data_IF_280867327557
#
_entry.id   IF_280867327557
#
_cell.length_a   1.000
_cell.length_b   1.000
_cell.length_c   1.000
_cell.angle_alpha   90.00
_cell.angle_beta   90.00
_cell.angle_gamma   90.00
#
_symmetry.space_group_name_H-M   'P 1'
#
loop_
_entity.id
_entity.type
_entity.pdbx_description
1 polymer ?
#
# COMPACT_ATOMS: atom_id res chain seq x y z
N UNK A 1 -12.04 -14.34 -2.83
CA UNK A 1 -11.51 -15.01 -2.00
C UNK A 1 -12.28 -15.34 -0.74
N UNK A 2 -11.88 -14.57 0.15
CA UNK A 2 -12.19 -14.56 1.56
C UNK A 2 -13.94 -14.45 1.90
N UNK A 3 -14.43 -13.61 1.34
CA UNK A 3 -15.48 -13.21 0.94
C UNK A 3 -16.11 -14.29 0.23
N UNK A 4 -15.98 -14.61 -1.09
CA UNK A 4 -16.85 -15.63 -1.51
C UNK A 4 -16.57 -16.90 -0.60
N UNK A 5 -15.89 -17.12 -0.33
CA UNK A 5 -15.73 -18.13 1.00
C UNK A 5 -16.97 -18.14 1.89
N UNK A 6 -16.46 -17.25 2.97
CA UNK A 6 -17.61 -16.71 3.37
C UNK A 6 -18.76 -16.63 3.23
N UNK A 7 -19.21 -16.21 2.11
CA UNK A 7 -20.45 -16.34 1.32
C UNK A 7 -21.05 -17.79 1.35
N UNK A 8 -20.16 -18.78 0.43
CA UNK A 8 -20.41 -19.76 0.00
C UNK A 8 -20.58 -20.84 1.47
N UNK A 9 -20.53 -20.26 2.96
CA UNK A 9 -20.61 -20.75 4.34
C UNK A 9 -22.08 -19.76 4.60
N UNK A 10 -22.06 -19.15 4.32
CA UNK A 10 -23.86 -18.26 4.67
C UNK A 10 -24.91 -18.67 4.36
N UNK A 11 -24.70 -19.32 3.29
CA UNK A 11 -26.17 -20.26 2.67
C UNK A 11 -26.21 -21.56 3.59
N UNK A 12 -25.43 -21.89 4.43
CA UNK A 12 -25.48 -22.95 5.48
C UNK A 12 -25.94 -22.41 6.59
N UNK A 13 -25.43 -21.31 7.10
CA UNK A 13 -25.32 -21.07 8.86
C UNK A 13 -25.47 -19.35 8.66
N UNK A 14 -26.71 -19.34 8.96
CA UNK A 14 -27.74 -17.86 9.12
C UNK A 14 -27.48 -17.13 9.79
N UNK A 15 -26.27 -16.69 10.52
CA UNK A 15 -25.21 -15.38 10.87
C UNK A 15 -24.48 -15.03 10.49
N UNK A 16 -23.83 -16.21 9.41
CA UNK A 16 -23.00 -15.70 8.51
C UNK A 16 -23.37 -14.58 7.31
N UNK A 17 -24.82 -14.82 7.26
CA UNK A 17 -25.20 -14.02 6.13
C UNK A 17 -24.90 -12.00 6.33
N UNK A 18 -24.15 -11.68 7.25
CA UNK A 18 -23.88 -10.60 7.64
C UNK A 18 -22.35 -10.20 7.09
N UNK A 19 -21.91 -11.27 6.24
CA UNK A 19 -20.77 -10.97 5.30
C UNK A 19 -21.51 -10.62 3.83
N UNK A 20 -22.42 -11.21 3.63
CA UNK A 20 -22.92 -10.44 2.25
C UNK A 20 -23.90 -9.33 2.13
N UNK A 21 -23.76 -8.27 3.26
CA UNK A 21 -23.69 -7.14 3.51
C UNK A 21 -22.39 -6.11 2.99
N UNK A 22 -22.78 -5.52 1.70
CA UNK A 22 -21.98 -4.32 1.21
C UNK A 22 -21.44 -3.63 2.31
N UNK A 23 -22.06 -2.64 3.14
CA UNK A 23 -21.66 -2.44 4.10
C UNK A 23 -20.45 -3.01 5.09
N UNK A 24 -20.57 -4.20 5.36
CA UNK A 24 -19.80 -5.26 6.24
C UNK A 24 -18.61 -5.24 5.43
N UNK A 25 -18.65 -5.78 4.17
CA UNK A 25 -17.17 -5.84 3.90
C UNK A 25 -16.97 -4.41 3.24
N UNK A 26 -17.23 -3.87 3.12
CA UNK A 26 -16.52 -2.31 3.30
C UNK A 26 -15.48 -1.93 4.34
N UNK A 27 -15.91 -2.10 5.87
CA UNK A 27 -15.66 -1.73 6.93
C UNK A 27 -14.75 -2.31 7.52
N UNK A 28 -14.94 -3.63 7.15
CA UNK A 28 -13.89 -4.61 7.20
C UNK A 28 -12.60 -4.57 6.60
N UNK A 29 -13.19 -4.96 5.13
CA UNK A 29 -12.08 -4.05 4.21
C UNK A 29 -11.24 -2.83 4.43
N UNK A 30 -11.71 -1.88 5.09
CA UNK A 30 -11.12 -0.64 5.46
C UNK A 30 -10.17 -0.45 7.13
N UNK A 31 -10.72 -1.66 7.46
CA UNK A 31 -10.00 -1.97 8.96
C UNK A 31 -8.97 -3.11 8.85
N UNK A 32 -9.33 -4.12 7.92
CA UNK A 32 -7.96 -5.01 7.74
C UNK A 32 -6.77 -4.17 6.87
N UNK A 33 -7.08 -3.49 5.63
CA UNK A 33 -6.04 -2.46 5.04
C UNK A 33 -5.15 -1.83 6.09
N UNK A 34 -6.21 -0.83 7.20
CA UNK A 34 -5.67 0.23 8.28
C UNK A 34 -4.56 -1.22 9.41
N UNK A 35 -5.08 -2.18 9.44
CA UNK A 35 -4.32 -3.22 10.46
C UNK A 35 -3.27 -3.71 10.34
N UNK A 36 -3.17 -4.11 8.48
CA UNK A 36 -2.03 -4.69 7.79
C UNK A 36 -0.80 -3.14 7.21
N UNK A 37 -1.91 -1.91 7.26
CA UNK A 37 -0.78 -1.08 7.28
C UNK A 37 0.27 -0.65 8.48
N UNK A 38 -0.52 -0.86 9.86
CA UNK A 38 0.03 -0.29 10.73
C UNK A 38 0.99 -1.58 11.57
N UNK A 39 0.59 -3.13 11.03
CA UNK A 39 1.53 -4.12 11.37
C UNK A 39 2.88 -4.43 10.53
N UNK A 40 2.58 -3.94 9.53
CA UNK A 40 3.62 -3.80 8.10
C UNK A 40 4.32 -2.57 8.32
N UNK A 41 3.94 -1.38 8.37
CA UNK A 41 4.51 -0.20 9.08
C UNK A 41 6.23 0.15 9.61
N UNK A 42 5.85 -0.56 10.48
CA UNK A 42 7.23 -0.26 11.50
C UNK A 42 8.51 -0.92 10.58
N UNK A 43 8.28 -2.11 10.18
CA UNK A 43 9.08 -3.51 9.40
C UNK A 43 9.55 -2.63 8.08
N UNK A 44 8.09 -1.90 7.39
CA UNK A 44 8.41 -1.30 6.42
C UNK A 44 9.53 0.07 6.30
N UNK A 45 9.43 0.95 7.15
CA UNK A 45 9.77 2.11 7.25
C UNK A 45 11.37 1.76 7.71
N UNK A 46 11.29 0.83 8.98
CA UNK A 46 13.11 0.32 9.06
C UNK A 46 13.49 -0.39 7.72
N UNK A 47 13.36 -0.83 6.72
CA UNK A 47 13.69 -1.01 5.43
C UNK A 47 13.75 -0.10 4.81
N UNK A 48 13.12 0.87 4.48
CA UNK A 48 13.37 1.94 3.68
C UNK A 48 14.50 2.87 4.33
N UNK A 49 14.33 2.93 5.40
CA UNK A 49 15.75 3.69 6.28
C UNK A 49 16.85 2.79 6.32
N UNK A 50 17.25 1.97 6.63
CA UNK A 50 18.22 1.19 5.99
C UNK A 50 18.55 1.26 4.36
N UNK A 51 18.06 1.20 3.67
CA UNK A 51 18.36 1.84 2.13
C UNK A 51 18.60 2.66 2.02
N UNK A 52 18.20 4.05 2.53
CA UNK A 52 18.26 5.47 2.66
C UNK A 52 19.51 5.53 3.41
N UNK A 53 19.95 5.58 4.12
CA UNK A 53 20.91 5.15 5.20
C UNK A 53 22.59 5.00 4.24
N UNK A 54 22.23 3.51 3.41
CA UNK A 54 23.09 3.08 3.07
C UNK A 54 23.40 3.86 1.56
N UNK A 55 22.49 4.85 1.05
CA UNK A 55 22.49 6.00 -0.14
C UNK A 55 23.33 6.78 0.38
N UNK A 56 22.95 7.57 1.71
CA UNK A 56 23.79 8.89 2.11
C UNK A 56 25.19 8.56 2.47
N UNK A 57 25.68 7.23 3.15
CA UNK A 57 26.83 6.76 3.27
C UNK A 57 27.27 7.00 1.80
N UNK A 58 27.16 6.53 0.59
CA UNK A 58 27.44 6.06 -0.58
C UNK A 58 28.07 7.80 -0.96
N UNK A 59 27.32 8.83 -0.93
CA UNK A 59 27.45 9.74 -1.44
C UNK A 59 28.18 11.32 -0.62
N UNK A 60 28.30 11.03 0.12
CA UNK A 60 29.35 12.05 1.63
C UNK A 60 29.43 13.13 1.34
N UNK A 61 28.54 14.07 2.14
CA UNK A 61 28.60 15.67 2.67
C UNK A 61 27.65 15.80 3.53
N UNK A 62 27.59 17.28 4.04
CA UNK A 62 27.63 17.94 5.58
C UNK A 62 26.26 18.19 6.36
N UNK A 63 26.67 18.01 7.68
CA UNK A 63 25.05 17.41 8.79
C UNK A 63 24.47 18.78 8.99
N UNK A 64 24.08 19.46 8.06
CA UNK A 64 23.08 20.70 8.15
C UNK A 64 21.77 20.27 7.39
N UNK A 65 21.73 19.10 6.78
CA UNK A 65 20.68 18.15 5.92
C UNK A 65 19.56 17.56 7.36
N UNK A 66 20.31 17.10 8.17
CA UNK A 66 19.63 16.34 9.18
C UNK A 66 18.25 16.23 10.14
N UNK A 67 17.78 17.15 9.35
CA UNK A 67 16.29 17.46 10.03
C UNK A 67 15.11 17.12 9.62
N UNK A 68 15.41 16.95 8.21
CA UNK A 68 14.21 15.80 7.22
C UNK A 68 14.48 14.53 7.59
N UNK A 69 15.69 14.23 8.32
CA UNK A 69 16.05 12.39 8.33
C UNK A 69 15.50 11.64 8.74
N UNK A 70 14.38 11.46 8.62
CA UNK A 70 13.38 10.11 9.31
C UNK A 70 12.23 9.19 8.99
N UNK A 71 11.59 10.39 7.64
CA UNK A 71 10.27 10.15 7.17
C UNK A 71 10.28 9.55 5.81
N UNK A 72 10.79 8.64 5.28
CA UNK A 72 11.13 7.76 4.08
C UNK A 72 9.89 7.80 3.18
N UNK A 73 10.44 8.78 2.12
CA UNK A 73 9.47 9.25 0.97
C UNK A 73 8.81 8.14 0.72
N UNK A 74 8.50 6.61 0.67
CA UNK A 74 8.03 5.94 -0.01
C UNK A 74 6.61 5.47 0.71
N UNK A 75 6.24 5.94 2.17
CA UNK A 75 4.76 5.50 2.38
C UNK A 75 3.25 5.58 1.42
N UNK A 76 3.49 5.74 0.02
CA UNK A 76 2.54 5.90 -0.74
C UNK A 76 2.50 3.86 -0.84
N UNK A 77 3.52 3.50 -1.28
CA UNK A 77 3.96 2.02 -1.55
C UNK A 77 3.09 0.75 -0.49
N UNK A 78 3.01 1.75 0.46
CA UNK A 78 2.43 0.77 1.67
C UNK A 78 1.35 0.67 1.89
N UNK A 79 0.81 2.03 1.73
CA UNK A 79 -0.88 2.06 1.73
C UNK A 79 -1.60 1.44 0.58
N UNK A 80 -0.65 1.22 -1.29
CA UNK A 80 -1.29 0.97 -1.87
C UNK A 80 -0.97 -0.84 -1.58
N UNK A 81 -0.04 -1.48 -1.03
CA UNK A 81 0.06 -2.72 -0.89
C UNK A 81 -1.00 -3.25 0.46
N UNK A 82 -1.54 -2.24 1.03
CA UNK A 82 -2.85 -2.35 2.03
C UNK A 82 -4.02 -2.51 1.63
N UNK A 83 -3.96 -1.97 0.73
CA UNK A 83 -5.07 -1.32 -0.48
C UNK A 83 -5.18 -2.70 -1.09
N UNK A 84 -4.13 -3.37 -1.74
CA UNK A 84 -4.44 -4.55 -2.79
C UNK A 84 -4.82 -5.83 -1.79
N UNK A 85 -4.16 -5.83 -0.70
CA UNK A 85 -4.44 -7.07 0.37
C UNK A 85 -5.52 -7.31 0.97
N UNK A 86 -6.06 -6.13 0.64
CA UNK A 86 -7.73 -6.22 1.14
C UNK A 86 -8.50 -6.38 0.68
N UNK A 87 -8.47 -5.46 -0.58
CA UNK A 87 -9.40 -5.52 -2.18
C UNK A 87 -9.28 -6.70 -2.06
N UNK A 88 -8.14 -8.10 -1.76
CA UNK A 88 -8.29 -9.18 -2.49
C UNK A 88 -9.21 -9.89 -1.42
N UNK A 89 -9.28 -9.73 0.03
CA UNK A 89 -9.26 -10.64 0.77
C UNK A 89 -11.37 -10.28 0.75
N UNK A 90 -11.08 -9.02 0.59
CA UNK A 90 -12.47 -8.76 0.79
C UNK A 90 -13.44 -7.95 -0.29
N UNK A 91 -12.91 -7.98 -1.40
CA UNK A 91 -13.71 -7.37 -2.60
C UNK A 91 -14.26 -8.49 -3.49
N UNK A 92 -15.38 -7.94 -4.28
CA UNK A 92 -16.00 -8.71 -4.84
C UNK A 92 -15.06 -8.80 -6.53
N UNK A 93 -14.43 -9.82 -6.60
CA UNK A 93 -13.56 -10.21 -7.77
C UNK A 93 -14.48 -10.23 -8.94
N UNK A 94 -15.47 -10.79 -9.36
CA UNK A 94 -16.26 -10.87 -10.32
C UNK A 94 -16.88 -9.44 -10.53
N UNK A 95 -16.78 -8.74 -10.11
CA UNK A 95 -16.89 -6.87 -10.53
C UNK A 95 -16.24 -6.85 -11.06
N UNK A 96 -16.28 -6.27 -12.15
CA UNK A 96 -15.40 -5.50 -13.66
C UNK A 96 -14.96 -4.12 -13.01
N UNK A 97 -15.36 -3.40 -12.38
CA UNK A 97 -15.52 -2.25 -12.19
C UNK A 97 -14.12 -1.81 -10.64
N UNK A 98 -14.45 -3.09 -9.74
CA UNK A 98 -13.47 -3.17 -8.93
C UNK A 98 -12.03 -3.21 -9.46
N UNK A 99 -11.77 -4.31 -10.51
CA UNK A 99 -10.67 -4.48 -11.27
C UNK A 99 -10.39 -2.94 -12.47
N UNK A 100 -10.93 -2.02 -12.76
CA UNK A 100 -10.56 -1.25 -13.65
C UNK A 100 -10.18 -0.44 -12.61
N UNK A 101 -10.77 -0.04 -11.25
CA UNK A 101 -10.27 0.61 -10.14
C UNK A 101 -8.99 0.32 -10.07
N UNK A 102 -8.78 -0.55 -9.25
CA UNK A 102 -7.23 -1.11 -8.66
C UNK A 102 -6.48 -1.19 -9.57
N UNK A 103 -6.44 -1.58 -10.87
CA UNK A 103 -5.74 -1.39 -12.09
C UNK A 103 -5.26 0.03 -12.33
N UNK A 104 -6.17 1.11 -12.40
CA UNK A 104 -5.62 2.93 -12.34
C UNK A 104 -4.89 2.96 -11.26
N UNK A 105 -4.93 2.57 -9.97
CA UNK A 105 -4.86 3.03 -8.30
C UNK A 105 -3.31 2.29 -8.22
N UNK A 106 -3.04 1.12 -9.31
CA UNK A 106 -2.20 0.21 -9.30
C UNK A 106 -0.87 0.88 -10.16
N UNK A 107 -1.29 1.46 -11.73
CA UNK A 107 -0.91 1.90 -12.38
C UNK A 107 0.22 3.06 -11.92
N UNK A 108 -0.55 4.21 -11.44
CA UNK A 108 -0.39 5.79 -10.99
C UNK A 108 0.32 5.52 -9.57
N UNK A 109 0.15 4.17 -8.77
CA UNK A 109 1.15 4.21 -7.37
C UNK A 109 2.72 3.81 -8.34
N UNK A 110 2.76 2.71 -9.37
CA UNK A 110 3.85 2.28 -9.41
C UNK A 110 4.49 3.08 -10.50
N UNK A 111 3.84 4.36 -11.19
CA UNK A 111 4.97 5.81 -11.49
C UNK A 111 5.12 6.16 -10.54
N UNK A 112 4.51 6.54 -9.55
CA UNK A 112 4.80 7.32 -8.20
C UNK A 112 5.64 6.67 -7.92
N UNK A 113 5.76 5.57 -7.11
CA UNK A 113 7.24 4.84 -7.10
C UNK A 113 8.45 4.82 -8.01
N UNK A 114 8.22 4.81 -9.27
CA UNK A 114 9.10 5.24 -9.82
C UNK A 114 10.09 6.41 -10.03
N UNK A 115 9.13 7.67 -10.19
CA UNK A 115 9.67 8.60 -9.88
C UNK A 115 10.32 8.59 -8.85
N UNK A 116 10.20 8.28 -7.59
CA UNK A 116 10.62 8.40 -6.32
C UNK A 116 11.54 7.60 -6.32
N UNK A 117 12.00 6.85 -6.71
CA UNK A 117 13.27 5.91 -6.99
C UNK A 117 14.39 6.51 -7.98
N UNK A 118 13.44 7.15 -9.02
CA UNK A 118 14.02 7.95 -9.91
C UNK A 118 15.35 9.16 -8.95
N UNK A 119 14.38 9.98 -8.32
CA UNK A 119 14.67 10.98 -7.10
C UNK A 119 15.99 10.43 -6.47
N UNK A 120 15.62 9.33 -5.82
CA UNK A 120 16.68 8.23 -4.78
C UNK A 120 17.83 8.07 -5.23
N UNK A 121 18.06 7.68 -6.40
CA UNK A 121 19.29 7.05 -7.20
C UNK A 121 19.73 8.26 -8.23
N UNK A 122 19.21 9.17 -8.48
CA UNK A 122 20.05 10.64 -9.52
C UNK A 122 20.04 11.99 -8.28
N UNK A 123 19.79 12.00 -7.12
CA UNK A 123 20.20 13.17 -6.44
C UNK A 123 19.66 14.29 -7.23
N UNK A 124 18.97 13.99 -7.95
CA UNK A 124 18.18 15.45 -8.97
C UNK A 124 17.24 15.55 -8.13
N UNK A 125 16.99 16.95 -7.81
CA UNK A 125 15.98 17.96 -6.96
C UNK A 125 14.67 18.24 -8.59
N UNK A 126 15.30 17.93 -10.04
CA UNK A 126 14.28 17.27 -11.01
C UNK A 126 13.83 15.79 -11.14
N UNK A 127 12.44 15.68 -10.57
CA UNK A 127 11.61 14.68 -10.72
C UNK A 127 11.62 14.12 -12.34
N UNK A 128 10.57 13.54 -12.64
CA UNK A 128 10.34 12.85 -14.29
C UNK A 128 10.24 14.05 -15.39
N UNK A 129 11.06 15.04 -15.93
CA UNK A 129 11.22 15.76 -16.59
C UNK A 129 10.12 15.47 -18.08
N UNK A 130 8.89 15.98 -18.10
CA UNK A 130 8.00 15.98 -19.60
C UNK A 130 8.90 15.29 -20.74
#
# INVERSE_FOLDING_TARGET
>A
MLAELLNFFSDSYGPLRVFDYLSFRAIFATLTALLVSLILGPRFINKMQAIEVGQVIREKGPATHLSKKGTPTMGGTLILASIFISTILWGDLENRYLWVALGVTTLFGVLGWVDDLYKLRFESSKGLSP
#
